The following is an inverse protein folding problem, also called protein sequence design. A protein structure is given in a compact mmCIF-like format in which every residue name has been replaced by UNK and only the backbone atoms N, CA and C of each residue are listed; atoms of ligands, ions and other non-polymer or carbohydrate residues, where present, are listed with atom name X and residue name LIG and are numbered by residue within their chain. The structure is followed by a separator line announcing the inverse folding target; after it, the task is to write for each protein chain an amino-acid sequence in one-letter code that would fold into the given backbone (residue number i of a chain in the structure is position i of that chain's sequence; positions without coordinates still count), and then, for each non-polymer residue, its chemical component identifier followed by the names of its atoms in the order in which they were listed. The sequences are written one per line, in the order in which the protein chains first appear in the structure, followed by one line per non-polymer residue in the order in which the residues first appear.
data_IF_729782326978
#
_entry.id   IF_729782326978
#
_cell.length_a   1.000
_cell.length_b   1.000
_cell.length_c   1.000
_cell.angle_alpha   90.00
_cell.angle_beta   90.00
_cell.angle_gamma   90.00
#
_symmetry.space_group_name_H-M   'P 1'
#
loop_
_entity.id
_entity.type
_entity.pdbx_description
1 polymer ?
#
# COMPACT_ATOMS: atom_id res chain seq x y z
N UNK A 1 33.04 -22.89 -10.14
CA UNK A 1 33.26 -22.70 -8.96
C UNK A 1 34.27 -24.13 -8.47
N UNK A 2 35.68 -24.00 -8.55
CA UNK A 2 36.00 -25.48 -7.63
C UNK A 2 35.38 -25.76 -6.90
N UNK A 3 35.11 -27.54 -6.58
CA UNK A 3 34.87 -28.25 -5.11
C UNK A 3 36.26 -28.03 -4.38
N UNK A 4 35.12 -27.52 -3.16
CA UNK A 4 36.29 -27.68 -1.69
C UNK A 4 36.80 -28.81 -1.67
N UNK A 5 38.17 -28.93 -1.21
CA UNK A 5 39.12 -30.03 -1.07
C UNK A 5 38.42 -30.23 0.58
N UNK A 6 38.18 -31.23 1.26
CA UNK A 6 37.53 -31.33 2.54
C UNK A 6 38.89 -31.48 3.07
N UNK A 7 40.12 -31.89 2.65
CA UNK A 7 41.40 -32.34 3.65
C UNK A 7 42.04 -31.11 3.92
N UNK A 8 41.80 -29.86 3.44
CA UNK A 8 42.69 -28.83 4.44
C UNK A 8 42.25 -28.32 5.03
N UNK A 9 41.30 -28.18 5.68
CA UNK A 9 40.53 -27.26 6.94
C UNK A 9 40.09 -27.95 7.89
N UNK A 10 40.12 -27.53 8.95
CA UNK A 10 39.28 -27.90 10.04
C UNK A 10 38.26 -27.88 10.52
N UNK A 11 37.69 -28.52 10.84
CA UNK A 11 35.83 -28.54 10.90
C UNK A 11 35.51 -27.71 10.81
N UNK A 12 35.81 -26.59 12.06
CA UNK A 12 35.23 -25.08 11.95
C UNK A 12 35.68 -24.84 11.15
N UNK A 13 36.25 -24.27 10.65
CA UNK A 13 36.93 -23.47 8.82
C UNK A 13 36.26 -23.77 8.09
N UNK A 14 35.65 -25.16 8.10
CA UNK A 14 35.03 -25.68 6.70
C UNK A 14 33.54 -25.74 7.01
N UNK A 15 32.76 -25.40 8.47
CA UNK A 15 31.59 -24.81 8.97
C UNK A 15 31.50 -23.17 8.49
N UNK A 16 32.21 -22.44 8.87
CA UNK A 16 32.37 -21.03 8.41
C UNK A 16 32.76 -20.48 6.71
N UNK A 17 33.47 -21.31 6.47
CA UNK A 17 33.32 -21.11 4.92
C UNK A 17 32.25 -21.63 3.90
N UNK A 18 31.47 -22.51 4.96
CA UNK A 18 29.93 -23.36 4.21
C UNK A 18 29.03 -21.91 4.55
N UNK A 19 29.12 -21.52 5.55
CA UNK A 19 28.39 -19.97 6.11
C UNK A 19 28.37 -19.04 5.27
N UNK A 20 29.85 -18.66 5.26
CA UNK A 20 29.98 -17.54 4.40
C UNK A 20 29.48 -17.43 2.74
N UNK A 21 29.60 -18.56 2.09
CA UNK A 21 28.88 -18.75 0.66
C UNK A 21 27.54 -18.81 0.69
N UNK A 22 27.20 -19.47 1.89
CA UNK A 22 25.34 -19.35 2.17
C UNK A 22 25.08 -18.19 2.03
N UNK A 23 25.50 -17.29 2.77
CA UNK A 23 25.32 -16.11 2.94
C UNK A 23 25.65 -14.74 1.20
N UNK A 24 26.57 -15.27 1.02
CA UNK A 24 27.07 -14.75 -0.69
C UNK A 24 25.67 -15.42 -1.37
N UNK A 25 25.29 -16.82 -1.56
CA UNK A 25 24.26 -16.70 -2.48
C UNK A 25 23.29 -16.51 -1.84
N UNK A 26 22.67 -16.11 -0.52
CA UNK A 26 21.76 -15.54 -0.50
C UNK A 26 22.09 -13.58 -0.87
N UNK A 27 22.90 -12.91 -0.40
CA UNK A 27 23.16 -11.82 -1.27
C UNK A 27 23.00 -11.69 -2.42
N UNK A 28 23.84 -12.39 -3.23
CA UNK A 28 23.51 -12.31 -4.69
C UNK A 28 22.03 -12.98 -5.25
N UNK A 29 21.28 -13.65 -4.67
CA UNK A 29 20.12 -13.97 -4.85
C UNK A 29 18.77 -12.33 -4.72
N UNK A 30 19.31 -11.83 -2.89
CA UNK A 30 18.43 -10.50 -3.07
C UNK A 30 18.97 -9.47 -4.18
N UNK A 31 20.01 -9.22 -4.71
CA UNK A 31 20.49 -8.16 -5.46
C UNK A 31 19.73 -8.66 -6.92
N UNK A 32 19.98 -10.15 -7.38
CA UNK A 32 19.10 -10.25 -8.92
C UNK A 32 17.88 -10.19 -8.86
N UNK A 33 16.92 -10.10 -7.39
CA UNK A 33 15.61 -10.12 -7.26
C UNK A 33 15.17 -8.44 -7.35
N UNK A 34 16.31 -8.08 -6.45
CA UNK A 34 16.03 -6.29 -6.49
C UNK A 34 16.28 -5.71 -8.13
N UNK A 35 17.28 -6.12 -8.74
CA UNK A 35 17.16 -6.07 -10.23
C UNK A 35 16.25 -6.21 -10.89
N UNK A 36 15.86 -7.46 -11.09
CA UNK A 36 14.57 -7.63 -11.61
C UNK A 36 13.73 -7.11 -11.28
N UNK A 37 13.04 -5.96 -10.06
CA UNK A 37 12.54 -5.02 -9.73
C UNK A 37 12.33 -3.87 -10.14
N UNK A 38 13.67 -3.21 -9.81
CA UNK A 38 13.85 -2.29 -10.52
C UNK A 38 14.05 -2.03 -12.06
N UNK A 39 13.17 -2.60 -13.20
CA UNK A 39 12.94 -2.35 -14.74
C UNK A 39 12.85 -0.97 -14.76
N UNK A 40 13.36 0.22 -15.26
CA UNK A 40 12.91 1.68 -15.44
C UNK A 40 11.80 1.46 -15.79
N UNK A 41 10.87 2.16 -15.20
CA UNK A 41 9.64 2.31 -15.56
C UNK A 41 9.88 2.92 -17.14
N UNK A 42 9.48 2.41 -18.26
CA UNK A 42 9.23 3.02 -19.54
C UNK A 42 8.33 4.51 -19.18
N UNK A 43 8.66 5.39 -19.04
CA UNK A 43 7.63 6.53 -19.29
C UNK A 43 6.57 6.34 -20.45
N UNK A 44 5.50 5.88 -20.46
CA UNK A 44 5.12 6.49 -21.65
C UNK A 44 5.06 7.64 -21.71
N UNK A 45 5.09 8.42 -22.88
CA UNK A 45 5.41 9.99 -23.31
C UNK A 45 3.75 10.26 -23.54
N UNK A 46 3.37 10.78 -21.99
CA UNK A 46 1.59 11.13 -21.48
C UNK A 46 1.86 12.25 -22.53
N UNK A 47 0.79 12.21 -23.45
CA UNK A 47 0.56 13.37 -23.90
C UNK A 47 0.26 14.45 -22.71
N UNK A 48 0.82 15.71 -23.53
CA UNK A 48 1.26 16.97 -22.14
C UNK A 48 -0.17 17.02 -21.97
N UNK A 49 -0.51 17.45 -20.44
CA UNK A 49 -1.95 17.53 -20.14
C UNK A 49 -2.17 18.70 -20.11
N UNK A 50 -3.28 19.27 -20.63
CA UNK A 50 -3.79 20.43 -20.57
C UNK A 50 -3.99 20.56 -19.17
N UNK A 51 -2.70 21.68 -18.41
CA UNK A 51 -2.81 22.27 -17.26
C UNK A 51 -4.19 22.84 -16.70
N UNK A 52 -4.68 24.19 -18.54
CA UNK A 52 -5.48 25.17 -18.20
C UNK A 52 -6.84 24.57 -17.77
N UNK A 53 -7.14 23.18 -18.81
CA UNK A 53 -8.92 22.97 -18.30
C UNK A 53 -9.08 22.12 -16.71
N UNK A 54 -7.62 22.16 -16.29
CA UNK A 54 -7.54 21.43 -14.60
C UNK A 54 -8.24 22.57 -13.49
N UNK A 55 -7.66 24.21 -13.99
CA UNK A 55 -7.76 25.01 -13.24
C UNK A 55 -9.23 25.32 -12.68
N UNK A 56 -9.94 24.86 -13.36
CA UNK A 56 -11.57 25.81 -12.75
C UNK A 56 -12.19 24.74 -11.79
N UNK A 57 -11.30 23.25 -11.52
CA UNK A 57 -12.88 22.74 -10.91
C UNK A 57 -12.32 21.17 -10.14
N UNK A 58 -10.83 21.97 -9.66
CA UNK A 58 -10.03 20.97 -8.85
C UNK A 58 -10.00 21.43 -7.51
N UNK A 59 -10.86 20.20 -6.59
CA UNK A 59 -10.61 20.76 -4.96
C UNK A 59 -9.99 19.65 -4.41
N UNK A 60 -9.30 19.81 -3.63
CA UNK A 60 -8.04 18.86 -2.61
C UNK A 60 -9.09 18.00 -2.13
N UNK A 61 -7.88 16.91 -2.28
CA UNK A 61 -8.09 15.83 -2.02
C UNK A 61 -7.21 15.15 -0.47
N UNK A 62 -7.74 14.24 0.15
CA UNK A 62 -7.40 13.93 1.42
C UNK A 62 -6.62 12.23 1.29
N UNK A 63 -6.09 11.73 1.63
CA UNK A 63 -5.72 10.25 1.67
C UNK A 63 -5.80 9.99 3.04
N UNK A 64 -6.40 9.56 3.88
CA UNK A 64 -6.19 8.77 5.13
C UNK A 64 -6.03 7.47 5.86
N UNK A 65 -4.72 7.19 5.70
CA UNK A 65 -4.06 6.22 6.60
C UNK A 65 -4.36 5.97 7.90
N UNK A 66 -4.42 4.98 8.82
CA UNK A 66 -4.42 4.44 10.02
C UNK A 66 -3.62 4.52 11.04
N UNK A 67 -2.46 5.49 10.75
CA UNK A 67 -1.82 6.12 11.75
C UNK A 67 -2.04 7.41 12.51
N UNK A 68 -1.11 6.88 13.34
CA UNK A 68 -1.44 7.52 14.86
C UNK A 68 -1.01 9.28 14.52
N UNK A 69 -0.28 9.38 13.76
CA UNK A 69 0.54 11.20 13.07
C UNK A 69 -0.83 11.91 12.57
N UNK A 70 -2.17 11.12 12.07
CA UNK A 70 -3.38 11.92 12.25
C UNK A 70 -4.39 12.14 13.13
N UNK A 71 -3.79 11.51 14.16
CA UNK A 71 -4.85 11.39 15.63
C UNK A 71 -4.86 13.30 15.97
N UNK A 72 -4.30 14.17 15.05
CA UNK A 72 -4.13 15.64 15.44
C UNK A 72 -5.68 16.20 14.80
N UNK A 73 -6.21 15.54 13.51
CA UNK A 73 -6.78 16.17 12.16
C UNK A 73 -8.22 14.96 12.28
N UNK A 74 -9.64 16.13 13.16
CA UNK A 74 -10.40 15.22 13.02
C UNK A 74 -11.07 15.27 11.22
N UNK A 75 -11.69 13.82 10.79
CA UNK A 75 -11.80 13.94 9.34
C UNK A 75 -12.94 14.70 8.82
N UNK A 76 -13.77 14.91 9.80
CA UNK A 76 -15.11 15.56 9.44
C UNK A 76 -14.55 16.98 8.83
N UNK A 77 -13.75 17.34 9.48
CA UNK A 77 -13.58 18.80 9.21
C UNK A 77 -12.47 19.11 8.10
N UNK A 78 -11.69 17.88 7.32
CA UNK A 78 -11.57 17.93 6.04
C UNK A 78 -12.36 17.95 5.16
N UNK A 79 -13.71 17.53 5.44
CA UNK A 79 -14.82 16.79 4.35
C UNK A 79 -15.21 18.33 3.52
N UNK A 80 -15.23 19.26 4.19
CA UNK A 80 -15.59 20.92 3.61
C UNK A 80 -14.81 21.45 2.23
N UNK A 81 -13.40 20.90 2.85
CA UNK A 81 -12.64 21.13 1.31
C UNK A 81 -12.40 20.41 0.55
N UNK A 82 -12.63 18.84 0.38
CA UNK A 82 -12.37 18.10 -0.94
C UNK A 82 -13.14 16.46 0.10
N UNK A 83 -12.83 15.47 -1.01
CA UNK A 83 -13.00 14.65 -0.72
C UNK A 83 -12.30 13.50 0.14
N UNK A 84 -12.70 12.63 0.72
CA UNK A 84 -11.54 11.34 1.42
C UNK A 84 -11.94 10.20 1.05
N UNK A 85 -10.33 9.77 0.97
CA UNK A 85 -10.24 8.82 0.55
C UNK A 85 -9.43 7.75 2.14
N UNK A 86 -10.40 6.47 2.34
CA UNK A 86 -10.34 6.33 3.71
C UNK A 86 -9.27 4.76 3.44
N UNK A 87 -8.46 4.09 4.15
CA UNK A 87 -7.61 2.80 4.20
C UNK A 87 -8.54 2.61 5.62
N UNK A 88 -8.56 0.59 4.99
CA UNK A 88 -9.10 -0.33 5.95
C UNK A 88 -10.09 0.11 7.06
N UNK A 89 -9.61 -0.01 8.12
CA UNK A 89 -10.63 0.33 9.22
C UNK A 89 -10.91 1.33 9.57
N UNK A 90 -10.48 2.91 8.82
CA UNK A 90 -11.31 3.63 9.14
C UNK A 90 -12.79 3.88 9.14
N UNK A 91 -13.15 3.29 8.78
CA UNK A 91 -14.67 3.19 8.38
C UNK A 91 -15.42 2.75 9.33
N UNK A 92 -14.75 2.24 10.39
CA UNK A 92 -15.39 2.02 11.66
C UNK A 92 -15.87 3.43 12.53
N UNK A 93 -15.30 4.17 12.63
CA UNK A 93 -15.13 5.26 13.00
C UNK A 93 -15.24 6.94 11.89
N UNK A 94 -15.43 6.65 10.94
CA UNK A 94 -15.65 7.58 10.41
C UNK A 94 -16.09 7.45 8.55
N UNK A 95 -16.85 8.02 8.04
CA UNK A 95 -17.54 7.44 6.62
C UNK A 95 -16.41 8.50 5.91
N UNK A 96 -15.52 7.99 4.80
CA UNK A 96 -14.76 8.72 4.16
C UNK A 96 -15.63 8.16 3.01
N UNK A 97 -15.50 9.29 1.50
CA UNK A 97 -16.13 9.08 0.26
C UNK A 97 -15.87 7.83 -0.10
N UNK A 98 -14.91 7.14 -0.36
CA UNK A 98 -14.07 6.47 -1.05
C UNK A 98 -13.19 5.73 -0.14
N UNK A 99 -13.55 4.00 0.21
CA UNK A 99 -13.14 3.44 1.39
C UNK A 99 -12.18 2.56 0.59
N UNK A 100 -10.91 2.48 0.75
CA UNK A 100 -10.10 1.16 -0.09
C UNK A 100 -9.42 0.47 1.27
N UNK A 101 -9.68 -1.26 0.51
CA UNK A 101 -9.19 -2.46 1.55
C UNK A 101 -8.58 -3.42 0.40
N UNK A 102 -7.33 -3.50 0.29
CA UNK A 102 -6.99 -4.62 -0.15
C UNK A 102 -6.56 -6.10 0.69
N UNK A 103 -6.85 -5.84 2.36
CA UNK A 103 -6.59 -6.85 2.54
C UNK A 103 -8.25 -7.98 2.71
N UNK A 104 -7.90 -8.76 1.93
CA UNK A 104 -9.31 -10.28 2.21
C UNK A 104 -10.21 -9.91 3.55
N UNK A 105 -9.21 -10.27 4.92
CA UNK A 105 -9.93 -10.02 6.42
C UNK A 105 -10.48 -8.62 6.57
N UNK A 106 -10.17 -7.64 5.68
CA UNK A 106 -10.76 -6.65 6.02
C UNK A 106 -11.77 -6.13 4.99
N UNK A 107 -12.23 -6.94 4.00
CA UNK A 107 -12.97 -6.74 2.45
C UNK A 107 -14.41 -7.44 2.87
N UNK A 108 -13.78 -8.74 3.75
CA UNK A 108 -14.81 -9.78 4.30
C UNK A 108 -15.59 -9.46 5.99
N UNK A 109 -14.63 -8.54 6.54
CA UNK A 109 -15.13 -7.37 7.80
C UNK A 109 -16.49 -6.35 7.51
N UNK A 110 -15.89 -5.86 6.22
CA UNK A 110 -16.48 -4.62 6.20
C UNK A 110 -17.61 -5.24 5.35
N UNK A 111 -18.04 -6.65 4.50
CA UNK A 111 -18.93 -7.17 3.80
C UNK A 111 -20.11 -7.73 4.71
N UNK A 112 -19.48 -8.04 6.34
CA UNK A 112 -20.34 -8.49 7.36
C UNK A 112 -20.75 -7.36 8.53
N UNK A 113 -20.09 -6.26 7.89
CA UNK A 113 -20.64 -4.68 8.96
C UNK A 113 -22.29 -4.59 7.35
N UNK A 114 -21.69 -4.85 6.44
CA UNK A 114 -22.97 -4.35 5.33
C UNK A 114 -22.74 -2.76 5.03
N UNK A 115 -21.33 -2.40 5.92
CA UNK A 115 -20.87 -0.89 4.99
C UNK A 115 -20.88 -0.39 3.23
N UNK A 116 -20.22 -1.36 2.37
CA UNK A 116 -20.64 -1.57 1.62
C UNK A 116 -21.50 -1.22 0.58
N UNK A 117 -22.70 -1.35 1.25
CA UNK A 117 -23.92 -1.37 0.80
C UNK A 117 -24.36 0.20 0.58
N UNK A 118 -23.84 1.14 1.27
CA UNK A 118 -24.28 2.55 1.26
C UNK A 118 -23.32 3.35 0.90
N UNK A 119 -21.72 2.51 0.65
CA UNK A 119 -21.09 3.44 1.09
C UNK A 119 -19.96 2.91 -0.46
N UNK A 120 -19.26 3.65 -0.82
CA UNK A 120 -17.99 3.19 -2.13
C UNK A 120 -16.95 2.40 -1.15
N UNK A 121 -16.57 1.51 -1.36
CA UNK A 121 -15.76 0.49 -1.34
C UNK A 121 -15.13 -0.23 -2.60
N UNK A 122 -13.63 -0.03 -2.58
CA UNK A 122 -12.56 -0.27 -3.58
C UNK A 122 -11.68 -1.31 -3.06
N UNK A 123 -11.49 -2.56 -3.95
CA UNK A 123 -10.52 -2.97 -3.59
C UNK A 123 -9.82 -3.82 -4.99
N UNK A 124 -8.93 -4.54 -4.76
CA UNK A 124 -8.74 -6.02 -5.63
C UNK A 124 -9.60 -7.01 -5.82
N UNK A 125 -9.99 -7.04 -6.87
CA UNK A 125 -10.37 -8.68 -7.46
C UNK A 125 -9.77 -9.58 -6.48
N UNK A 126 -10.48 -10.57 -6.04
CA UNK A 126 -9.73 -11.81 -5.53
C UNK A 126 -11.60 -12.83 -5.26
N UNK A 127 -11.10 -14.10 -5.25
CA UNK A 127 -12.03 -15.41 -5.46
C UNK A 127 -13.19 -15.15 -4.65
N UNK A 128 -12.51 -14.92 -2.80
CA UNK A 128 -12.82 -14.92 -1.76
C UNK A 128 -14.46 -13.89 -1.92
N UNK A 129 -14.21 -12.86 -2.98
CA UNK A 129 -15.31 -12.11 -2.83
C UNK A 129 -16.50 -12.56 -3.91
N UNK A 130 -16.80 -13.56 -4.16
CA UNK A 130 -17.67 -14.30 -4.94
C UNK A 130 -19.37 -14.38 -4.24
N UNK A 131 -20.27 -13.29 -4.71
CA UNK A 131 -21.50 -13.39 -4.14
C UNK A 131 -21.13 -11.72 -3.03
N UNK A 132 -20.25 -11.31 -2.76
CA UNK A 132 -19.99 -9.74 -2.14
C UNK A 132 -20.34 -8.99 -3.66
N UNK A 133 -21.71 -8.51 -3.38
CA UNK A 133 -22.88 -6.98 -4.09
C UNK A 133 -21.78 -6.01 -3.75
N UNK A 134 -21.58 -4.62 -5.03
CA UNK A 134 -21.64 -3.32 -4.04
C UNK A 134 -20.06 -3.05 -3.90
N UNK A 135 -19.06 -3.91 -4.47
CA UNK A 135 -17.87 -3.84 -4.86
C UNK A 135 -16.97 -3.39 -5.35
N UNK A 136 -16.17 -2.18 -5.47
CA UNK A 136 -15.43 -1.69 -6.89
C UNK A 136 -13.80 -2.10 -7.01
N UNK A 137 -13.55 -2.83 -8.23
CA UNK A 137 -12.69 -3.37 -8.21
C UNK A 137 -11.76 -2.75 -9.07
N UNK A 138 -10.52 -2.84 -8.11
CA UNK A 138 -9.43 -2.03 -9.71
C UNK A 138 -8.78 -3.49 -10.69
N UNK A 139 -9.06 -2.14 -12.05
CA UNK A 139 -8.99 -2.98 -12.90
C UNK A 139 -7.46 -2.29 -14.07
N UNK A 140 -6.27 -2.61 -13.81
CA UNK A 140 -5.86 -4.25 -13.41
C UNK A 140 -5.66 -3.80 -12.31
N UNK A 141 -5.79 -4.69 -11.38
CA UNK A 141 -5.44 -5.25 -9.89
C UNK A 141 -3.78 -4.64 -9.25
N UNK A 142 -3.84 -3.58 -8.10
CA UNK A 142 -2.94 -2.93 -7.67
C UNK A 142 -2.05 -4.14 -6.83
N UNK A 143 -0.59 -4.56 -6.94
CA UNK A 143 -0.47 -4.90 -6.41
C UNK A 143 0.15 -4.62 -4.64
N UNK A 144 -0.37 -3.42 -4.33
CA UNK A 144 0.07 -2.52 -3.51
C UNK A 144 -0.84 -2.69 -2.17
N UNK A 145 -0.31 -2.23 -0.97
CA UNK A 145 -1.49 -1.86 0.30
C UNK A 145 -2.42 -1.00 -0.16
N UNK A 146 -3.35 -0.68 1.01
CA UNK A 146 -4.40 0.33 0.73
C UNK A 146 -3.94 1.73 0.61
N UNK A 147 -2.62 1.78 1.82
CA UNK A 147 -2.32 3.27 1.55
C UNK A 147 -2.05 4.20 0.08
N UNK A 148 -1.04 3.34 -0.39
CA UNK A 148 -0.58 3.35 -1.83
C UNK A 148 -1.91 3.01 -3.32
N UNK A 149 -3.00 2.38 -2.76
CA UNK A 149 -3.84 2.15 -3.67
C UNK A 149 -5.08 3.58 -3.67
N UNK A 150 -4.99 3.79 -2.07
CA UNK A 150 -6.23 5.02 -1.99
C UNK A 150 -5.38 6.39 -2.79
N UNK A 151 -4.31 6.09 -2.67
CA UNK A 151 -3.56 7.51 -3.28
C UNK A 151 -3.35 7.45 -4.75
N UNK A 152 -3.78 6.27 -5.41
CA UNK A 152 -3.59 6.20 -6.50
C UNK A 152 -5.18 6.45 -7.42
N UNK A 153 -6.08 5.73 -6.62
CA UNK A 153 -7.28 6.32 -6.87
C UNK A 153 -7.80 7.59 -6.73
N UNK A 154 -7.05 8.54 -5.23
CA UNK A 154 -7.41 10.03 -5.35
C UNK A 154 -6.84 10.43 -6.80
N UNK A 155 -5.46 10.10 -7.10
CA UNK A 155 -4.87 10.62 -8.26
C UNK A 155 -5.14 10.39 -9.67
N UNK A 156 -6.47 9.44 -9.72
CA UNK A 156 -6.85 9.08 -10.97
C UNK A 156 -7.88 9.83 -11.25
N UNK A 157 -9.06 10.59 -10.10
CA UNK A 157 -9.97 11.41 -9.66
C UNK A 157 -9.24 12.83 -10.03
N UNK A 158 -8.01 12.91 -10.20
CA UNK A 158 -7.95 14.09 -11.07
C UNK A 158 -7.51 16.00 -10.32
N UNK A 159 -7.54 15.38 -9.29
CA UNK A 159 -7.25 16.44 -7.71
C UNK A 159 -6.05 17.38 -8.22
N UNK A 160 -6.16 18.86 -7.98
CA UNK A 160 -4.92 19.50 -7.83
C UNK A 160 -3.90 18.82 -7.05
N UNK A 161 -3.87 19.19 -5.72
CA UNK A 161 -3.81 18.98 -4.40
C UNK A 161 -3.99 17.30 -3.68
N UNK A 162 -3.20 16.64 -3.30
CA UNK A 162 -3.41 15.64 -2.28
C UNK A 162 -3.01 15.12 -1.60
N UNK A 163 -3.82 15.87 -0.13
CA UNK A 163 -3.10 15.57 1.13
C UNK A 163 -3.06 13.99 1.51
N UNK A 164 -2.10 13.75 2.17
CA UNK A 164 -1.74 12.52 2.89
C UNK A 164 -1.61 12.48 4.54
N UNK A 165 -2.38 11.76 5.05
CA UNK A 165 -2.33 12.03 6.73
C UNK A 165 -2.05 10.41 7.06
N UNK A 166 -1.88 9.93 8.78
CA UNK A 166 -1.73 8.93 8.85
C UNK A 166 -1.15 7.93 8.00
N UNK A 167 0.62 7.85 7.19
CA UNK A 167 1.19 7.14 6.75
C UNK A 167 2.49 6.87 7.52
N UNK A 168 2.57 6.22 8.38
CA UNK A 168 3.20 6.36 9.53
C UNK A 168 4.10 5.03 9.18
N UNK A 169 5.04 5.01 8.61
CA UNK A 169 5.67 4.08 7.99
C UNK A 169 6.72 3.60 9.14
N UNK A 170 6.73 4.15 10.14
CA UNK A 170 7.89 4.16 10.71
C UNK A 170 7.39 3.18 12.18
N UNK A 171 7.93 1.90 12.48
CA UNK A 171 7.38 1.03 13.69
C UNK A 171 8.10 1.81 14.76
N UNK A 172 7.56 1.37 15.99
CA UNK A 172 7.94 1.38 17.60
C UNK A 172 9.61 1.46 17.11
N UNK A 173 10.18 1.97 17.87
CA UNK A 173 11.79 1.58 18.56
C UNK A 173 12.21 0.24 18.52
N UNK A 174 11.27 -0.87 19.20
CA UNK A 174 11.47 -1.86 19.78
C UNK A 174 10.88 -3.01 18.41
N UNK A 175 11.17 -2.78 17.41
CA UNK A 175 10.87 -3.66 16.14
C UNK A 175 9.07 -3.76 15.85
N UNK A 176 8.11 -3.49 16.88
CA UNK A 176 7.01 -3.87 16.95
C UNK A 176 6.29 -2.96 15.51
N UNK A 177 5.20 -3.59 15.25
CA UNK A 177 4.42 -3.25 14.59
C UNK A 177 3.95 -1.44 14.31
N UNK A 178 3.30 -1.14 13.15
CA UNK A 178 3.17 -0.13 12.93
C UNK A 178 2.20 0.68 13.90
N UNK A 179 2.58 2.04 14.51
CA UNK A 179 1.43 3.00 15.54
C UNK A 179 0.65 3.08 14.15
N UNK A 180 -1.04 2.33 14.74
CA UNK A 180 -2.07 2.19 13.92
C UNK A 180 -3.35 2.72 14.93
N UNK A 181 -4.08 3.44 14.95
CA UNK A 181 -5.19 3.78 15.44
C UNK A 181 -5.98 2.98 15.98
N UNK A 182 -5.95 1.87 15.03
CA UNK A 182 -7.50 0.71 14.99
C UNK A 182 -6.29 -0.88 15.74
N UNK A 183 -5.35 -0.66 15.97
CA UNK A 183 -4.48 -1.95 16.50
C UNK A 183 -5.33 -2.41 17.50
#
# INVERSE_FOLDING_TARGET
MPKLDKTQYSKEEAARLMEIRRLEKVSRQKKEIFAKRTKPISFIEEEPIDIERFRHNQKFAFVLGNGVSRGFVEPQDLKIYGPIYGCNALYRTFRPDYLVAVDVKMVLEINKSGYQNKNQVWTNPNNSYRGIQHLNFFQPSKGWSSGPTALWLSAQHRHNQIYILGFDYRGLNDGQRFNNLYA
#
